data_IF_820833462839
#
_entry.id   IF_820833462839
#
_cell.length_a   1.000
_cell.length_b   1.000
_cell.length_c   1.000
_cell.angle_alpha   90.00
_cell.angle_beta   90.00
_cell.angle_gamma   90.00
#
_symmetry.space_group_name_H-M   'P 1'
#
loop_
_entity.id
_entity.type
_entity.pdbx_description
1 polymer ?
#
# COMPACT_ATOMS: atom_id res chain seq x y z
N UNK A 1 -30.63 30.52 -23.98
CA UNK A 1 -32.07 29.21 -23.70
C UNK A 1 -32.00 28.33 -24.37
N UNK A 2 -31.49 27.27 -23.73
CA UNK A 2 -31.60 26.40 -22.81
C UNK A 2 -30.42 25.01 -22.68
N UNK A 3 -29.82 24.69 -21.97
CA UNK A 3 -28.64 23.81 -21.50
C UNK A 3 -29.25 22.52 -21.73
N UNK A 4 -28.20 21.55 -22.29
CA UNK A 4 -28.65 20.05 -22.14
C UNK A 4 -27.29 19.28 -20.93
N UNK A 5 -27.80 18.94 -19.93
CA UNK A 5 -27.12 18.58 -18.76
C UNK A 5 -25.68 17.00 -18.59
N UNK A 6 -24.80 17.98 -18.69
CA UNK A 6 -23.65 16.92 -18.48
C UNK A 6 -24.41 15.68 -17.13
N UNK A 7 -23.65 14.51 -17.67
CA UNK A 7 -24.27 13.71 -16.31
C UNK A 7 -23.38 13.58 -15.47
N UNK A 8 -23.85 13.61 -14.21
CA UNK A 8 -23.57 14.09 -12.69
C UNK A 8 -23.87 12.38 -12.11
N UNK A 9 -22.27 12.01 -12.16
CA UNK A 9 -21.64 10.57 -11.18
C UNK A 9 -21.89 11.02 -9.88
N UNK A 10 -22.88 10.45 -8.93
CA UNK A 10 -23.07 10.98 -7.93
C UNK A 10 -22.10 9.66 -7.40
N UNK A 11 -20.93 9.79 -7.33
CA UNK A 11 -19.69 9.08 -6.51
C UNK A 11 -19.99 9.66 -4.97
N UNK A 12 -21.11 8.31 -4.60
CA UNK A 12 -21.25 8.33 -3.21
C UNK A 12 -19.62 7.52 -2.83
N UNK A 13 -18.96 8.88 -2.45
CA UNK A 13 -17.79 8.26 -0.78
C UNK A 13 -18.66 7.94 -0.41
N UNK A 14 -18.64 6.93 -0.38
CA UNK A 14 -19.13 6.00 1.25
C UNK A 14 -17.71 6.73 2.07
N UNK A 15 -18.13 7.57 3.09
CA UNK A 15 -17.06 7.69 3.71
C UNK A 15 -16.54 6.30 4.83
N UNK A 16 -15.05 5.86 4.02
CA UNK A 16 -14.55 4.81 4.87
C UNK A 16 -13.77 5.58 5.71
N UNK A 17 -14.58 5.66 6.88
CA UNK A 17 -14.21 5.84 8.12
C UNK A 17 -12.81 5.25 8.61
N UNK A 18 -11.49 6.39 8.47
CA UNK A 18 -10.18 5.98 8.47
C UNK A 18 -10.25 4.93 9.39
N UNK A 19 -11.20 4.73 10.94
CA UNK A 19 -10.78 3.82 11.52
C UNK A 19 -11.39 1.91 10.88
N UNK A 20 -12.64 2.27 10.00
CA UNK A 20 -13.12 1.14 9.49
C UNK A 20 -12.53 0.54 8.23
N UNK A 21 -11.00 1.72 7.47
CA UNK A 21 -10.60 1.17 6.57
C UNK A 21 -9.26 0.49 7.13
N UNK A 22 -8.86 0.89 8.46
CA UNK A 22 -7.57 0.29 9.15
C UNK A 22 -8.34 -1.15 9.89
N UNK A 23 -9.45 -1.42 10.29
CA UNK A 23 -9.53 -2.87 10.45
C UNK A 23 -9.64 -3.81 8.99
N UNK A 24 -9.92 -3.20 8.47
CA UNK A 24 -9.92 -4.63 7.21
C UNK A 24 -8.64 -4.25 6.42
N UNK A 25 -7.92 -4.15 7.02
CA UNK A 25 -6.08 -4.12 6.90
C UNK A 25 -5.40 -5.21 7.79
N UNK A 26 -6.57 -5.43 8.88
CA UNK A 26 -6.01 -6.23 10.11
C UNK A 26 -5.68 -7.95 9.61
N UNK A 27 -4.44 -8.16 8.52
CA UNK A 27 -4.03 -9.83 9.23
C UNK A 27 -2.72 -9.65 8.76
N UNK A 28 -2.23 -9.73 10.23
CA UNK A 28 -0.96 -9.82 10.17
C UNK A 28 -0.04 -8.33 10.07
N UNK A 29 -0.34 -7.76 11.16
CA UNK A 29 0.67 -6.28 11.42
C UNK A 29 1.50 -6.86 11.79
N UNK A 30 3.25 -6.67 11.68
CA UNK A 30 4.13 -7.06 12.80
C UNK A 30 4.33 -5.69 13.23
N UNK A 31 5.09 -6.08 14.60
CA UNK A 31 4.52 -5.21 15.65
C UNK A 31 5.48 -4.15 15.47
N UNK A 32 4.99 -2.93 14.78
CA UNK A 32 5.78 -1.58 15.53
C UNK A 32 5.56 -1.31 16.94
N UNK A 33 6.10 -0.58 17.73
CA UNK A 33 5.77 0.31 19.15
C UNK A 33 4.83 1.47 18.79
N UNK A 34 3.49 1.01 18.58
CA UNK A 34 2.73 2.69 17.61
C UNK A 34 1.41 1.27 17.08
N UNK A 35 1.11 0.35 18.16
CA UNK A 35 0.22 -0.24 17.68
C UNK A 35 -2.03 -0.05 17.23
N UNK A 36 -1.57 1.52 17.68
CA UNK A 36 -2.92 2.04 17.18
C UNK A 36 -3.07 2.20 15.93
N UNK A 37 -4.19 1.63 14.93
CA UNK A 37 -4.29 0.79 14.09
C UNK A 37 -4.65 2.99 12.87
N UNK A 38 -5.18 3.68 13.88
CA UNK A 38 -4.66 5.01 13.68
C UNK A 38 -3.73 5.88 13.05
N UNK A 39 -2.51 5.69 13.90
CA UNK A 39 -1.22 5.78 13.46
C UNK A 39 -0.69 5.45 12.40
N UNK A 40 -0.67 4.14 12.36
CA UNK A 40 -0.26 3.11 11.07
C UNK A 40 -1.40 3.55 9.80
N UNK A 41 -2.32 4.18 9.75
CA UNK A 41 -3.63 4.82 9.03
C UNK A 41 -2.71 6.21 8.33
N UNK A 42 -2.30 6.85 9.80
CA UNK A 42 -1.16 8.02 9.35
C UNK A 42 -0.38 7.87 8.35
N UNK A 43 0.53 6.60 9.07
CA UNK A 43 1.84 6.66 8.29
C UNK A 43 1.69 6.19 6.67
N UNK A 44 1.17 5.75 6.72
CA UNK A 44 0.34 5.12 4.87
C UNK A 44 -0.74 5.74 4.04
N UNK A 45 -0.69 6.22 5.02
CA UNK A 45 -2.35 7.53 3.85
C UNK A 45 -3.29 6.45 3.03
N UNK A 46 -3.14 6.45 2.07
CA UNK A 46 -4.23 5.93 1.31
C UNK A 46 -3.73 4.60 0.10
N UNK A 47 -2.33 4.15 0.63
CA UNK A 47 -1.83 3.19 0.10
C UNK A 47 -2.70 1.60 0.44
N UNK A 48 -3.27 1.62 1.45
CA UNK A 48 -3.83 0.16 2.08
C UNK A 48 -4.91 0.00 1.58
N UNK A 49 -5.82 1.35 1.12
CA UNK A 49 -6.98 1.54 0.18
C UNK A 49 -7.13 0.70 -0.93
N UNK A 50 -5.68 0.84 -1.99
CA UNK A 50 -5.74 0.35 -3.18
C UNK A 50 -5.27 -0.72 -3.05
N UNK A 51 -5.02 -2.06 -2.36
CA UNK A 51 -5.11 -3.14 -1.94
C UNK A 51 -5.97 -3.70 -1.66
N UNK A 52 -6.44 -4.79 -2.76
CA UNK A 52 -8.08 -5.56 -2.62
C UNK A 52 -7.40 -6.82 -2.34
N UNK A 53 -7.45 -7.95 -1.67
CA UNK A 53 -7.30 -9.70 -1.55
C UNK A 53 -8.38 -10.07 -2.34
N UNK A 54 -9.47 -9.60 -2.65
CA UNK A 54 -10.50 -10.52 -3.33
C UNK A 54 -9.95 -9.95 -5.05
N UNK A 55 -9.47 -9.00 -5.36
CA UNK A 55 -8.78 -8.35 -6.79
C UNK A 55 -8.54 -8.91 -7.24
N UNK A 56 -8.28 -9.96 -8.09
CA UNK A 56 -7.41 -11.24 -9.01
C UNK A 56 -6.08 -10.51 -9.72
N UNK A 57 -6.09 -8.77 -9.72
CA UNK A 57 -4.95 -8.80 -9.93
C UNK A 57 -3.45 -8.94 -8.85
N UNK A 58 -2.07 -8.92 -9.77
CA UNK A 58 -1.34 -8.82 -8.70
C UNK A 58 -1.26 -7.42 -7.85
N UNK A 59 -0.40 -7.16 -6.43
CA UNK A 59 -0.44 -6.33 -5.93
C UNK A 59 0.12 -5.05 -6.41
N UNK A 60 1.12 -5.51 -7.07
CA UNK A 60 2.03 -4.18 -8.32
C UNK A 60 0.89 -3.48 -9.04
N UNK A 61 0.26 -4.39 -9.68
CA UNK A 61 -0.89 -3.58 -10.72
C UNK A 61 -2.06 -3.13 -10.20
N UNK A 62 -2.20 -3.58 -8.88
CA UNK A 62 -3.25 -3.21 -8.06
C UNK A 62 -3.24 -1.61 -7.61
N UNK A 63 -1.57 -1.04 -7.32
CA UNK A 63 -1.35 -0.61 -6.75
C UNK A 63 -0.73 0.83 -7.75
N UNK A 64 -0.30 -0.03 -9.16
CA UNK A 64 -0.27 1.20 -10.04
C UNK A 64 -1.51 1.89 -11.06
N UNK A 65 -2.55 0.94 -10.61
CA UNK A 65 -3.76 1.41 -10.83
C UNK A 65 -3.95 2.35 -10.15
N UNK A 66 -3.87 2.11 -9.14
CA UNK A 66 -4.24 3.40 -7.48
C UNK A 66 -3.65 4.43 -7.44
N UNK A 67 -2.24 4.17 -8.21
CA UNK A 67 -1.34 5.90 -8.68
C UNK A 67 -1.42 6.25 -9.97
N UNK A 68 -2.22 7.85 -10.07
CA UNK A 68 -2.37 8.07 -11.02
C UNK A 68 -0.91 8.86 -12.33
N UNK A 69 0.03 8.13 -11.57
CA UNK A 69 1.12 8.70 -12.05
C UNK A 69 1.96 7.15 -12.56
N UNK A 70 3.43 7.37 -13.81
CA UNK A 70 3.75 6.57 -13.32
C UNK A 70 4.71 5.74 -12.27
N UNK A 71 4.99 4.62 -12.14
CA UNK A 71 5.65 4.28 -10.96
C UNK A 71 7.02 3.71 -11.33
N UNK A 72 7.64 4.01 -10.48
CA UNK A 72 9.38 4.22 -10.69
C UNK A 72 9.87 2.86 -9.84
N UNK A 73 9.82 0.92 -10.26
CA UNK A 73 9.93 -0.08 -9.69
C UNK A 73 11.30 0.14 -9.90
N UNK A 74 12.14 -0.17 -8.60
CA UNK A 74 13.34 -0.23 -8.59
C UNK A 74 14.08 -1.51 -7.41
N UNK A 75 14.78 -2.58 -8.27
CA UNK A 75 15.38 -3.91 -7.17
C UNK A 75 15.94 -3.08 -6.04
N UNK A 76 15.53 -4.03 -5.02
CA UNK A 76 16.32 -3.27 -3.53
C UNK A 76 16.50 -4.44 -3.11
N UNK A 77 17.53 -4.66 -1.84
CA UNK A 77 17.93 -5.43 -0.46
C UNK A 77 16.89 -5.44 0.55
N UNK A 78 15.57 -6.25 -0.08
CA UNK A 78 14.86 -6.39 1.14
C UNK A 78 14.82 -7.94 1.54
N UNK A 79 14.89 -8.10 2.62
CA UNK A 79 14.48 -9.43 3.38
C UNK A 79 13.46 -10.02 3.69
N UNK A 80 13.43 -11.46 3.49
CA UNK A 80 12.15 -12.14 3.72
C UNK A 80 11.22 -11.47 4.86
N UNK A 81 11.78 -11.13 6.19
CA UNK A 81 11.57 -10.47 6.87
C UNK A 81 10.76 -9.01 7.02
N UNK A 82 10.70 -8.79 5.57
CA UNK A 82 10.67 -7.17 5.18
C UNK A 82 11.49 -6.19 5.73
N UNK A 83 12.65 -5.93 6.23
CA UNK A 83 13.91 -5.45 6.28
C UNK A 83 14.11 -5.21 5.08
N UNK A 84 14.10 -3.72 5.03
CA UNK A 84 14.73 -2.67 3.70
C UNK A 84 15.98 -2.42 4.10
N UNK A 85 16.91 -2.82 3.15
CA UNK A 85 18.38 -2.45 3.56
C UNK A 85 19.23 -1.18 2.60
N UNK A 86 19.14 -0.60 2.80
CA UNK A 86 20.28 0.96 2.56
C UNK A 86 21.76 0.73 3.13
N UNK A 87 22.98 0.88 2.16
CA UNK A 87 24.17 0.85 2.57
C UNK A 87 24.60 2.06 3.97
N UNK A 88 24.71 1.51 4.96
CA UNK A 88 25.44 3.04 5.98
C UNK A 88 24.12 2.73 6.84
N UNK A 89 22.93 2.36 6.51
CA UNK A 89 21.56 2.90 7.52
C UNK A 89 20.81 1.93 8.49
N UNK A 90 20.28 2.35 9.19
CA UNK A 90 19.85 1.22 9.84
C UNK A 90 18.98 0.62 8.65
N UNK A 91 18.37 0.06 9.10
CA UNK A 91 17.41 -1.16 8.58
C UNK A 91 16.23 -0.30 8.65
N UNK A 92 15.07 0.13 7.23
CA UNK A 92 13.95 0.29 7.76
C UNK A 92 13.23 -1.01 7.71
N UNK A 93 12.45 -0.74 8.56
CA UNK A 93 11.32 -2.15 8.68
C UNK A 93 9.67 -1.49 8.24
N UNK A 94 9.17 -2.43 7.88
CA UNK A 94 7.80 -2.33 7.17
C UNK A 94 6.82 -1.96 8.86
N UNK A 95 5.92 -1.42 8.42
CA UNK A 95 4.90 -0.81 9.42
C UNK A 95 3.43 -1.73 9.42
N UNK A 96 3.58 -2.17 8.13
CA UNK A 96 2.58 -3.29 7.36
C UNK A 96 3.14 -4.24 6.58
N UNK A 97 2.56 -5.28 6.40
CA UNK A 97 2.02 -6.15 5.14
C UNK A 97 0.77 -6.97 4.70
N UNK A 98 0.92 -7.68 3.70
CA UNK A 98 -0.21 -8.01 3.67
C UNK A 98 0.35 -9.65 2.55
N UNK A 99 -0.28 -10.85 1.89
CA UNK A 99 0.70 -11.14 1.63
C UNK A 99 -0.95 -12.17 0.76
N UNK A 100 -0.78 -13.02 -0.39
CA UNK A 100 -1.00 -13.56 -1.61
C UNK A 100 -0.35 -13.91 -2.73
N UNK A 101 -0.66 -15.71 -3.36
CA UNK A 101 -0.31 -16.42 -4.08
C UNK A 101 1.27 -16.02 -4.26
N UNK A 102 2.08 -16.02 -3.09
CA UNK A 102 3.80 -15.87 -3.23
C UNK A 102 4.12 -14.69 -3.58
N UNK A 103 3.10 -13.34 -3.37
CA UNK A 103 3.40 -12.34 -3.38
C UNK A 103 3.07 -11.33 -2.14
N UNK A 104 4.09 -10.78 -1.26
CA UNK A 104 4.40 -10.45 -0.11
C UNK A 104 4.24 -8.76 -0.85
N UNK A 105 3.79 -7.95 0.11
CA UNK A 105 3.40 -6.80 -0.11
C UNK A 105 3.89 -5.74 1.22
N UNK A 106 5.38 -5.22 1.22
CA UNK A 106 5.56 -4.67 2.76
C UNK A 106 5.53 -2.64 2.31
N UNK A 107 4.83 -2.18 3.49
CA UNK A 107 4.57 -0.88 3.54
C UNK A 107 5.33 -0.86 4.63
N UNK A 108 5.78 0.96 4.53
CA UNK A 108 7.50 0.98 4.73
C UNK A 108 6.42 3.25 5.24
N UNK A 109 7.25 3.58 6.38
CA UNK A 109 6.33 5.14 6.41
C UNK A 109 7.16 6.10 5.02
N UNK A 110 6.54 6.51 5.27
CA UNK A 110 6.73 8.05 3.82
C UNK A 110 6.49 7.35 2.49
N UNK A 111 5.45 6.38 2.73
CA UNK A 111 4.97 6.25 1.06
C UNK A 111 5.56 5.04 0.38
N UNK A 112 6.71 4.26 1.25
CA UNK A 112 7.39 3.58 0.99
C UNK A 112 6.68 1.76 0.82
N UNK A 113 7.07 1.27 -0.60
CA UNK A 113 5.99 0.30 -0.78
C UNK A 113 7.14 -0.94 -1.52
N UNK A 114 7.31 -2.35 -0.86
CA UNK A 114 8.27 -3.02 -1.15
C UNK A 114 7.39 -4.15 -1.40
N UNK A 115 7.62 -5.04 -2.83
CA UNK A 115 7.14 -6.16 -3.08
C UNK A 115 8.21 -7.24 -3.16
N UNK A 116 7.42 -8.60 -2.67
CA UNK A 116 8.77 -9.76 -2.42
C UNK A 116 7.89 -10.77 -3.70
N UNK A 117 8.14 -10.93 -4.64
CA UNK A 117 7.82 -12.29 -5.06
C UNK A 117 9.08 -13.42 -5.52
N UNK A 118 8.73 -14.74 -5.91
CA UNK A 118 9.94 -15.73 -5.86
C UNK A 118 11.20 -15.25 -6.69
N UNK A 119 10.63 -14.26 -8.00
CA UNK A 119 11.51 -14.11 -8.88
C UNK A 119 12.19 -12.33 -8.81
N UNK A 120 11.63 -11.46 -7.97
CA UNK A 120 11.77 -10.07 -7.30
C UNK A 120 11.73 -9.19 -6.36
N UNK A 121 12.66 -8.83 -5.73
CA UNK A 121 12.35 -7.86 -4.74
C UNK A 121 12.61 -6.61 -5.47
N UNK A 122 11.32 -5.84 -5.38
CA UNK A 122 11.35 -4.36 -5.90
C UNK A 122 10.61 -3.49 -4.88
N UNK A 123 11.01 -1.97 -4.92
CA UNK A 123 10.14 -0.94 -4.14
C UNK A 123 9.96 0.48 -5.19
N UNK A 124 8.96 0.65 -4.84
CA UNK A 124 8.80 1.93 -5.50
C UNK A 124 8.53 2.86 -4.01
N UNK A 125 8.40 4.44 -4.02
CA UNK A 125 7.78 5.69 -3.40
C UNK A 125 6.32 5.91 -4.38
N UNK A 126 5.20 6.03 -3.63
CA UNK A 126 4.28 6.27 -4.25
C UNK A 126 3.35 7.35 -3.52
N UNK A 127 3.75 9.07 -3.40
CA UNK A 127 3.71 9.94 -3.03
C UNK A 127 3.18 11.15 -4.31
#
# INVERSE_FOLDING_TARGET
>A
MYAVQKPNPKIIARECDARTAAERFNKHIAQYPGDDPLEIYMLLGILPQWINASNPLPYKEQLENGFLFPVEWTEQNIKDTGEFLYPNDPPLWPVAKTERNHETVFFYPHSFVGIITPEKRIMARLD
#
